data_IF_767104100696
#
_entry.id   IF_767104100696
#
_cell.length_a   1.000
_cell.length_b   1.000
_cell.length_c   1.000
_cell.angle_alpha   90.00
_cell.angle_beta   90.00
_cell.angle_gamma   90.00
#
_symmetry.space_group_name_H-M   'P 1'
#
loop_
_entity.id
_entity.type
_entity.pdbx_description
1 polymer ?
#
# COMPACT_ATOMS: atom_id res chain seq x y z
N UNK A 1 7.71 -16.08 -24.84
CA UNK A 1 8.03 -14.95 -24.91
C UNK A 1 6.98 -14.00 -24.52
N UNK A 2 6.45 -13.77 -23.20
CA UNK A 2 4.85 -12.90 -22.96
C UNK A 2 4.84 -12.44 -21.67
N UNK A 3 6.00 -12.85 -20.66
CA UNK A 3 6.40 -12.05 -19.71
C UNK A 3 6.94 -11.15 -19.50
N UNK A 4 6.86 -10.18 -20.52
CA UNK A 4 7.83 -8.72 -20.28
C UNK A 4 7.05 -7.72 -20.19
N UNK A 5 6.00 -7.94 -20.25
CA UNK A 5 5.18 -6.82 -20.19
C UNK A 5 3.83 -6.66 -18.49
N UNK A 6 4.20 -7.72 -18.21
CA UNK A 6 3.27 -7.85 -16.61
C UNK A 6 2.72 -6.20 -15.90
N UNK A 7 4.01 -5.82 -15.41
CA UNK A 7 4.46 -4.45 -14.74
C UNK A 7 3.23 -3.56 -15.45
N UNK A 8 4.16 -3.11 -16.75
CA UNK A 8 3.13 -2.54 -17.49
C UNK A 8 1.79 -2.15 -17.66
N UNK A 9 1.23 -3.73 -17.85
CA UNK A 9 -0.60 -4.37 -18.26
C UNK A 9 -1.08 -3.47 -16.44
N UNK A 10 -0.63 -3.97 -15.32
CA UNK A 10 -1.10 -3.97 -14.29
C UNK A 10 -0.74 -1.81 -14.31
N UNK A 11 0.11 -1.63 -14.05
CA UNK A 11 0.28 -0.27 -14.18
C UNK A 11 -0.39 0.87 -15.12
N UNK A 12 -1.00 0.34 -16.09
CA UNK A 12 -1.83 1.06 -17.04
C UNK A 12 -3.41 0.45 -17.29
N UNK A 13 -3.65 -0.77 -15.90
CA UNK A 13 -5.08 -1.05 -16.08
C UNK A 13 -6.09 -0.70 -15.80
N UNK A 14 -5.71 0.73 -14.99
CA UNK A 14 -6.68 2.11 -14.47
C UNK A 14 -7.28 3.01 -16.24
N UNK A 15 -6.11 2.78 -16.61
CA UNK A 15 -6.78 3.46 -18.07
C UNK A 15 -7.27 3.12 -19.34
N UNK A 16 -6.51 1.45 -19.35
CA UNK A 16 -7.58 0.72 -20.04
C UNK A 16 -8.26 -0.60 -20.00
N UNK A 17 -9.04 -0.32 -18.61
CA UNK A 17 -10.00 -1.38 -17.83
C UNK A 17 -9.78 -3.00 -18.33
N UNK A 18 -8.80 -3.26 -18.62
CA UNK A 18 -8.54 -5.03 -18.92
C UNK A 18 -7.27 -5.25 -17.93
N UNK A 19 -7.48 -5.92 -17.08
CA UNK A 19 -6.24 -6.77 -16.95
C UNK A 19 -6.37 -8.14 -16.62
N UNK A 20 -5.49 -8.76 -17.06
CA UNK A 20 -5.75 -10.42 -16.79
C UNK A 20 -5.10 -10.91 -15.25
N UNK A 21 -5.83 -12.10 -15.02
CA UNK A 21 -5.58 -12.40 -13.71
C UNK A 21 -4.10 -12.86 -13.62
N UNK A 22 -3.06 -12.32 -12.37
CA UNK A 22 -2.03 -12.50 -12.57
C UNK A 22 -1.61 -14.17 -11.33
N UNK A 23 -0.69 -14.88 -12.41
CA UNK A 23 -0.58 -16.25 -11.51
C UNK A 23 0.33 -16.25 -10.22
N UNK A 24 -0.06 -17.30 -9.71
CA UNK A 24 0.80 -17.54 -8.23
C UNK A 24 1.99 -16.66 -7.88
N UNK A 25 2.73 -17.08 -9.53
CA UNK A 25 3.94 -17.15 -9.23
C UNK A 25 4.79 -15.52 -9.38
N UNK A 26 3.86 -15.11 -10.52
CA UNK A 26 4.18 -13.12 -10.56
C UNK A 26 3.81 -12.49 -8.80
N UNK A 27 2.68 -13.20 -8.30
CA UNK A 27 2.50 -12.60 -7.20
C UNK A 27 3.24 -12.81 -6.19
N UNK A 28 4.01 -13.91 -6.02
CA UNK A 28 4.96 -13.95 -5.12
C UNK A 28 6.01 -13.39 -5.22
N UNK A 29 6.78 -12.77 -6.83
CA UNK A 29 7.96 -12.06 -6.96
C UNK A 29 7.68 -10.70 -6.63
N UNK A 30 6.10 -9.98 -7.42
CA UNK A 30 6.16 -8.69 -6.50
C UNK A 30 5.65 -8.32 -5.20
N UNK A 31 5.26 -9.25 -4.55
CA UNK A 31 4.97 -9.48 -3.17
C UNK A 31 6.83 -9.12 -2.38
N UNK A 32 7.78 -9.97 -2.93
CA UNK A 32 8.84 -10.36 -2.11
C UNK A 32 9.73 -8.89 -2.72
N UNK A 33 9.51 -8.63 -4.17
CA UNK A 33 10.22 -6.93 -4.06
C UNK A 33 9.75 -5.72 -3.52
N UNK A 34 8.31 -5.47 -3.43
CA UNK A 34 7.58 -4.43 -2.89
C UNK A 34 8.25 -4.63 -1.33
N UNK A 35 8.20 -6.08 -0.55
CA UNK A 35 8.79 -6.04 0.41
C UNK A 35 10.45 -5.68 1.02
N UNK A 36 11.07 -5.77 -0.06
CA UNK A 36 12.25 -5.93 -0.07
C UNK A 36 12.74 -4.35 -0.01
N UNK A 37 12.25 -3.97 -1.36
CA UNK A 37 12.29 -1.91 -1.49
C UNK A 37 11.95 -1.05 -0.23
N UNK A 38 10.87 -1.71 0.35
CA UNK A 38 10.06 -0.82 1.68
C UNK A 38 11.02 -1.42 2.89
N UNK A 39 12.10 -2.30 2.88
CA UNK A 39 13.68 -2.61 4.08
C UNK A 39 14.23 -1.96 3.09
N UNK A 40 14.62 -1.63 1.97
CA UNK A 40 15.99 -0.96 1.44
C UNK A 40 15.39 0.51 2.17
N UNK A 41 14.65 0.56 1.59
CA UNK A 41 14.05 2.26 1.96
C UNK A 41 14.02 3.21 3.37
N UNK A 42 13.64 2.38 4.22
CA UNK A 42 13.80 2.06 5.56
C UNK A 42 15.15 2.42 6.35
N UNK A 43 16.47 1.05 5.77
CA UNK A 43 17.24 1.26 6.09
C UNK A 43 18.57 1.51 5.88
N UNK A 44 18.53 1.86 4.78
CA UNK A 44 19.46 2.86 3.76
C UNK A 44 19.51 4.21 4.97
N UNK A 45 18.84 5.01 4.73
CA UNK A 45 18.82 6.17 5.40
C UNK A 45 19.71 5.81 7.16
N UNK A 46 19.18 4.93 7.50
CA UNK A 46 19.83 4.31 8.64
C UNK A 46 21.17 4.21 9.07
N UNK A 47 21.53 3.28 7.74
CA UNK A 47 22.79 2.67 7.71
C UNK A 47 23.74 4.24 7.35
N UNK A 48 23.79 4.88 6.44
CA UNK A 48 23.75 6.22 6.06
C UNK A 48 24.01 7.11 7.33
N UNK A 49 23.16 7.31 8.21
CA UNK A 49 23.01 8.62 9.11
C UNK A 49 24.67 7.85 10.37
N UNK A 50 24.79 6.84 10.22
CA UNK A 50 25.79 6.53 11.71
C UNK A 50 24.87 6.36 12.40
N UNK A 51 23.69 6.79 13.23
CA UNK A 51 22.42 6.99 14.21
C UNK A 51 22.90 5.30 14.86
N UNK A 52 23.07 5.77 16.42
CA UNK A 52 23.17 4.69 17.37
C UNK A 52 22.05 4.01 17.67
N UNK A 53 21.54 3.27 16.49
CA UNK A 53 20.40 2.38 16.82
C UNK A 53 20.60 1.05 17.34
N UNK A 54 20.06 1.03 18.24
CA UNK A 54 20.42 -0.39 18.89
C UNK A 54 20.52 -1.69 17.88
N UNK A 55 21.29 -2.90 17.74
CA UNK A 55 21.20 -3.50 17.13
C UNK A 55 20.02 -4.59 16.44
N UNK A 56 19.42 -4.54 17.87
CA UNK A 56 17.89 -5.35 17.76
C UNK A 56 17.08 -4.29 17.02
N UNK A 57 17.20 -2.87 17.09
CA UNK A 57 15.95 -2.59 16.13
C UNK A 57 16.64 -2.50 14.61
N UNK A 58 17.61 -2.76 14.50
CA UNK A 58 18.01 -3.00 12.78
C UNK A 58 17.66 -4.43 12.64
N UNK A 59 17.52 -5.35 13.43
CA UNK A 59 17.50 -7.02 13.06
C UNK A 59 15.72 -7.01 12.96
N UNK A 60 14.77 -5.97 13.67
CA UNK A 60 13.31 -6.34 14.01
C UNK A 60 12.78 -5.34 13.05
N UNK A 61 13.23 -4.63 12.35
CA UNK A 61 12.42 -3.47 11.02
C UNK A 61 12.39 -4.34 9.97
N UNK A 62 13.23 -5.35 9.04
CA UNK A 62 12.31 -6.16 8.30
C UNK A 62 11.67 -6.96 8.45
N UNK A 63 12.10 -7.54 9.57
CA UNK A 63 10.29 -8.13 10.19
C UNK A 63 9.59 -7.69 10.25
N UNK A 64 9.21 -6.62 10.78
CA UNK A 64 8.17 -5.68 11.63
C UNK A 64 7.82 -5.17 10.08
N UNK A 65 8.35 -5.01 9.19
CA UNK A 65 7.75 -4.12 7.50
C UNK A 65 7.29 -5.47 7.10
N UNK A 66 7.82 -6.98 6.73
CA UNK A 66 6.97 -7.74 5.88
C UNK A 66 5.89 -8.05 6.75
N UNK A 67 5.93 -7.97 8.46
CA UNK A 67 4.36 -8.39 9.02
C UNK A 67 3.27 -7.63 9.04
N UNK A 68 3.70 -5.50 8.93
CA UNK A 68 2.69 -4.70 8.41
C UNK A 68 2.18 -4.70 7.34
N UNK A 69 2.79 -5.08 6.32
CA UNK A 69 2.26 -4.86 4.98
C UNK A 69 1.59 -6.21 4.76
N UNK A 70 2.07 -7.44 5.57
CA UNK A 70 1.23 -8.84 5.29
C UNK A 70 -0.28 -8.32 6.15
N UNK A 71 -0.18 -7.87 7.00
CA UNK A 71 -1.68 -7.40 8.23
C UNK A 71 -2.18 -6.32 7.41
N UNK A 72 -1.50 -5.58 6.85
CA UNK A 72 -2.56 -4.84 5.98
C UNK A 72 -3.24 -5.21 4.77
N UNK A 73 -1.99 -6.11 4.14
CA UNK A 73 -3.10 -6.80 2.77
C UNK A 73 -4.09 -7.60 3.22
N UNK A 74 -4.00 -8.26 4.06
CA UNK A 74 -4.87 -8.99 4.67
C UNK A 74 -6.35 -8.03 5.08
N UNK A 75 -6.11 -7.66 6.02
CA UNK A 75 -7.27 -6.77 6.59
C UNK A 75 -7.80 -5.62 5.74
N UNK A 76 -7.44 -5.56 4.15
CA UNK A 76 -8.20 -5.20 2.97
C UNK A 76 -8.60 -6.30 2.11
N UNK A 77 -8.39 -7.12 2.09
CA UNK A 77 -9.16 -8.42 1.46
C UNK A 77 -10.23 -9.07 2.12
N UNK A 78 -9.97 -9.10 3.72
CA UNK A 78 -11.10 -9.23 4.64
C UNK A 78 -11.96 -8.69 4.38
N UNK A 79 -11.57 -7.23 4.43
CA UNK A 79 -13.14 -6.21 4.27
C UNK A 79 -13.55 -6.33 2.86
N UNK A 80 -12.70 -6.00 1.32
CA UNK A 80 -13.24 -6.78 0.37
C UNK A 80 -13.97 -7.55 0.54
N UNK A 81 -14.00 -8.61 1.13
CA UNK A 81 -14.31 -10.19 1.04
C UNK A 81 -15.74 -9.55 1.49
N UNK A 82 -15.71 -9.67 2.66
CA UNK A 82 -17.15 -9.24 3.29
C UNK A 82 -17.89 -8.07 2.88
N UNK A 83 -17.50 -7.33 2.42
CA UNK A 83 -18.64 -6.07 1.42
C UNK A 83 -18.95 -6.66 0.06
N UNK A 84 -18.01 -7.70 -0.26
CA UNK A 84 -19.33 -8.41 -2.03
C UNK A 84 -19.62 -9.29 -1.32
N UNK A 85 -19.42 -9.86 0.08
CA UNK A 85 -20.44 -10.69 0.13
C UNK A 85 -21.62 -10.57 0.68
N UNK A 86 -21.71 -8.91 1.24
CA UNK A 86 -22.79 -8.16 1.41
C UNK A 86 -23.83 -7.96 0.73
N UNK A 87 -22.94 -7.79 -0.45
CA UNK A 87 -23.84 -7.26 -1.84
C UNK A 87 -24.14 -8.44 -2.57
N UNK A 88 -23.26 -9.20 -2.66
CA UNK A 88 -23.59 -10.25 -3.48
C UNK A 88 -24.36 -11.80 -3.07
N UNK A 89 -24.92 -11.50 -1.55
CA UNK A 89 -25.65 -12.67 -0.77
C UNK A 89 -25.02 -13.75 -0.62
N UNK A 90 -23.65 -13.68 -1.43
CA UNK A 90 -22.92 -15.49 -1.18
C UNK A 90 -21.30 -15.40 -1.47
N UNK A 91 -20.87 -15.99 -0.45
CA UNK A 91 -18.91 -16.07 -0.45
C UNK A 91 -18.57 -17.44 -0.38
N UNK A 92 -17.50 -17.63 -1.33
CA UNK A 92 -16.74 -18.96 -1.63
C UNK A 92 -15.41 -18.43 -1.06
N UNK A 93 -14.45 -19.75 -0.69
CA UNK A 93 -12.84 -19.63 -0.45
C UNK A 93 -12.16 -19.13 -1.11
N UNK A 94 -12.92 -19.40 -2.59
CA UNK A 94 -12.36 -19.13 -3.81
C UNK A 94 -12.42 -17.84 -4.63
N UNK A 95 -13.28 -17.18 -3.65
CA UNK A 95 -13.22 -15.64 -4.11
C UNK A 95 -12.35 -14.93 -2.81
N UNK A 96 -12.19 -14.84 -2.08
CA UNK A 96 -10.97 -14.59 -1.07
C UNK A 96 -10.02 -14.56 -1.43
N UNK A 97 -9.32 -15.98 -2.31
CA UNK A 97 -8.13 -16.15 -2.45
C UNK A 97 -8.13 -15.62 -3.45
N UNK A 98 -9.20 -14.76 -4.69
CA UNK A 98 -8.94 -14.47 -5.78
C UNK A 98 -8.78 -12.85 -5.57
N UNK A 99 -9.22 -12.20 -4.38
CA UNK A 99 -9.61 -10.97 -3.94
C UNK A 99 -8.14 -10.63 -3.16
N UNK A 100 -7.35 -11.62 -2.46
CA UNK A 100 -6.02 -11.61 -1.90
C UNK A 100 -5.04 -11.47 -2.73
N UNK A 101 -5.24 -12.06 -3.81
CA UNK A 101 -4.06 -12.01 -5.29
C UNK A 101 -4.45 -10.58 -5.88
N UNK A 102 -5.47 -10.17 -5.90
CA UNK A 102 -5.83 -9.09 -6.07
C UNK A 102 -4.84 -7.74 -5.75
N UNK A 103 -5.55 -7.80 -4.52
CA UNK A 103 -4.68 -6.84 -3.58
C UNK A 103 -3.41 -7.01 -3.41
N UNK A 104 -2.72 -7.78 -3.45
CA UNK A 104 -1.45 -8.25 -3.84
C UNK A 104 -0.63 -7.27 -4.91
N UNK A 105 -1.63 -7.98 -6.26
CA UNK A 105 -1.13 -7.23 -7.80
C UNK A 105 -1.43 -6.09 -7.57
N UNK A 106 -2.35 -5.45 -6.51
CA UNK A 106 -2.18 -3.83 -6.79
C UNK A 106 -1.22 -3.10 -6.06
N UNK A 107 -0.21 -4.15 -5.22
CA UNK A 107 0.82 -3.59 -4.19
C UNK A 107 1.79 -3.09 -5.27
N UNK A 108 2.14 -3.23 -6.82
CA UNK A 108 2.81 -2.97 -7.26
C UNK A 108 2.56 -1.06 -7.27
N UNK A 109 1.91 -0.81 -7.07
CA UNK A 109 1.39 1.02 -7.25
C UNK A 109 2.16 0.86 -6.01
N UNK A 110 1.83 0.64 -4.63
CA UNK A 110 2.61 1.22 -3.56
C UNK A 110 4.23 0.88 -3.45
N UNK A 111 4.71 -0.51 -4.79
CA UNK A 111 6.11 -0.65 -5.27
C UNK A 111 6.47 0.48 -5.87
N UNK A 112 6.14 1.65 -6.32
CA UNK A 112 6.29 2.80 -7.13
C UNK A 112 6.62 3.71 -6.61
N UNK A 113 5.35 3.69 -5.48
CA UNK A 113 5.55 4.88 -4.56
C UNK A 113 6.39 4.90 -3.62
N UNK A 114 6.95 3.48 -2.51
CA UNK A 114 8.06 3.30 -1.90
C UNK A 114 9.67 4.03 -2.90
N UNK A 115 9.42 3.26 -4.15
CA UNK A 115 10.57 3.67 -5.02
C UNK A 115 10.65 4.95 -5.15
N UNK A 116 9.70 6.33 -5.61
CA UNK A 116 9.36 7.40 -5.79
C UNK A 116 9.88 7.92 -4.45
N UNK A 117 9.28 7.92 -3.37
CA UNK A 117 9.93 8.58 -2.52
C UNK A 117 11.52 8.41 -1.78
N UNK A 118 11.79 7.30 -2.25
CA UNK A 118 13.16 6.59 -1.68
C UNK A 118 13.99 7.74 -2.61
N UNK A 119 13.42 7.78 -4.14
CA UNK A 119 14.39 8.17 -5.32
C UNK A 119 14.53 9.88 -5.07
N UNK A 120 13.38 10.71 -4.54
CA UNK A 120 13.04 12.25 -4.35
C UNK A 120 14.47 12.00 -3.29
N UNK A 121 14.65 11.10 -1.99
CA UNK A 121 15.03 11.60 -0.62
C UNK A 121 16.39 10.91 -1.14
N UNK A 122 16.67 10.43 -2.38
CA UNK A 122 18.19 10.31 -2.75
C UNK A 122 18.67 11.54 -3.55
N UNK A 123 18.08 11.93 -4.73
CA UNK A 123 17.43 13.63 -4.93
C UNK A 123 18.24 14.50 -4.27
N UNK A 124 17.06 14.54 -3.27
CA UNK A 124 17.65 15.88 -2.24
C UNK A 124 19.08 15.97 -1.29
N UNK A 125 19.51 14.66 -0.84
CA UNK A 125 20.61 14.42 -0.58
C UNK A 125 21.75 14.29 -1.42
N UNK A 126 21.80 14.47 -2.49
CA UNK A 126 22.66 15.10 -3.58
C UNK A 126 22.84 16.31 -3.46
N UNK A 127 21.70 16.62 -3.83
CA UNK A 127 21.51 18.51 -3.63
C UNK A 127 22.15 19.42 -2.33
N UNK A 128 21.52 18.52 -1.27
CA UNK A 128 21.72 19.04 0.13
C UNK A 128 22.11 17.91 1.18
N UNK A 129 23.06 17.35 1.39
CA UNK A 129 24.20 16.33 2.33
C UNK A 129 23.75 16.80 3.38
N UNK A 130 23.71 17.80 4.13
CA UNK A 130 23.22 18.21 5.43
C UNK A 130 22.23 17.97 5.61
N UNK A 131 21.31 17.41 5.29
CA UNK A 131 19.75 16.91 5.07
C UNK A 131 20.13 15.93 5.99
N UNK A 132 20.34 14.65 5.58
CA UNK A 132 20.53 13.72 5.54
C UNK A 132 19.97 12.99 4.76
N UNK A 133 20.13 11.91 4.10
CA UNK A 133 19.21 10.72 3.50
C UNK A 133 18.17 10.06 4.47
N UNK A 134 17.01 11.06 3.88
CA UNK A 134 15.56 10.27 4.42
C UNK A 134 14.39 10.28 3.56
N UNK A 135 13.45 9.37 3.61
CA UNK A 135 12.81 9.30 2.99
C UNK A 135 11.75 10.20 2.45
N UNK A 136 11.72 11.03 1.76
CA UNK A 136 10.52 12.09 1.71
C UNK A 136 8.82 11.53 1.28
N UNK A 137 8.08 12.00 2.44
CA UNK A 137 6.32 12.03 1.86
C UNK A 137 6.42 12.65 0.10
N UNK A 138 5.39 11.51 -0.01
CA UNK A 138 4.69 11.61 -1.13
C UNK A 138 4.09 12.86 -1.45
N UNK A 139 3.74 13.60 -2.22
CA UNK A 139 2.67 15.18 -2.03
C UNK A 139 1.28 14.08 -2.43
N UNK A 140 0.45 14.62 -1.62
CA UNK A 140 -0.56 14.15 -1.14
C UNK A 140 -1.88 15.29 -0.50
N UNK A 141 -2.95 15.06 0.45
CA UNK A 141 -3.74 15.96 0.64
C UNK A 141 -3.41 16.16 1.43
N UNK A 142 -2.42 16.02 2.77
CA UNK A 142 -1.65 16.48 3.90
C UNK A 142 -0.90 17.18 3.08
N UNK A 143 -0.70 17.43 2.50
CA UNK A 143 0.50 18.47 1.81
C UNK A 143 -0.55 19.82 1.51
N UNK A 144 -1.78 19.52 1.03
CA UNK A 144 -2.55 20.51 0.49
C UNK A 144 -2.82 21.25 1.23
N UNK A 145 -3.33 20.32 2.68
CA UNK A 145 -4.07 20.85 4.16
C UNK A 145 -3.31 21.23 4.86
N UNK A 146 -1.85 21.12 4.68
CA UNK A 146 -0.59 21.70 5.99
C UNK A 146 -1.11 23.28 6.36
N UNK A 147 -2.05 24.19 5.83
CA UNK A 147 -2.41 25.31 6.38
C UNK A 147 -3.60 24.77 6.98
N UNK A 148 -4.34 23.81 7.68
CA UNK A 148 -5.38 24.39 8.61
C UNK A 148 -4.88 23.03 9.55
N UNK A 149 -5.38 23.69 10.44
CA UNK A 149 -5.65 22.61 11.90
C UNK A 149 -6.47 21.30 11.95
N UNK A 150 -6.37 20.25 11.14
CA UNK A 150 -6.83 19.50 11.34
C UNK A 150 -6.96 18.23 12.52
N UNK A 151 -8.01 17.59 13.33
CA UNK A 151 -7.94 16.96 14.39
C UNK A 151 -6.92 15.24 13.86
N UNK A 152 -6.73 14.95 14.82
CA UNK A 152 -5.74 14.00 14.65
C UNK A 152 -5.72 12.65 13.53
N UNK A 153 -7.35 12.33 13.76
CA UNK A 153 -7.47 11.15 12.75
C UNK A 153 -7.83 11.41 11.30
N UNK A 154 -8.16 13.08 10.91
CA UNK A 154 -8.43 13.78 9.64
C UNK A 154 -7.01 14.02 9.02
N UNK A 155 -6.07 14.50 10.08
CA UNK A 155 -4.31 14.32 9.79
C UNK A 155 -3.85 12.98 9.40
N UNK A 156 -4.12 11.65 9.80
CA UNK A 156 -3.82 10.53 9.96
C UNK A 156 -4.64 9.97 8.08
N UNK A 157 -5.46 10.59 8.19
CA UNK A 157 -6.12 9.72 7.12
C UNK A 157 -5.33 10.45 5.87
N UNK A 158 -5.30 12.30 5.84
CA UNK A 158 -5.37 13.01 4.56
C UNK A 158 -3.56 12.46 4.43
N UNK A 159 -2.28 12.13 5.29
CA UNK A 159 -1.30 11.72 5.21
C UNK A 159 -0.87 10.97 4.21
N UNK A 160 -2.55 9.71 4.33
CA UNK A 160 -2.49 8.14 3.64
C UNK A 160 -3.20 8.61 1.74
N UNK A 161 -3.80 9.92 1.45
CA UNK A 161 -4.42 10.14 0.30
C UNK A 161 -3.36 11.02 -0.81
N UNK A 162 -2.62 9.84 -1.15
CA UNK A 162 -1.60 10.64 -2.16
C UNK A 162 -1.94 9.93 -3.54
N UNK A 163 -1.73 10.34 -4.52
CA UNK A 163 -1.86 9.74 -6.17
C UNK A 163 -1.77 8.97 -6.09
N UNK A 164 -0.93 8.12 -5.56
CA UNK A 164 -0.28 6.64 -5.47
C UNK A 164 -1.44 5.71 -4.86
N UNK A 165 -2.19 6.62 -3.95
CA UNK A 165 -3.50 5.85 -3.07
C UNK A 165 -4.46 5.87 -3.74
N UNK A 166 -4.81 7.01 -4.87
CA UNK A 166 -6.04 6.90 -5.65
C UNK A 166 -5.78 5.90 -6.38
N UNK A 167 -4.40 5.77 -7.34
CA UNK A 167 -4.31 5.05 -8.30
C UNK A 167 -4.69 3.92 -7.83
N UNK A 168 -3.99 3.05 -6.45
CA UNK A 168 -4.29 1.60 -5.81
C UNK A 168 -5.71 1.39 -5.85
N UNK A 169 -6.42 2.40 -5.01
CA UNK A 169 -7.77 1.71 -5.11
C UNK A 169 -8.47 1.84 -6.63
N UNK A 170 -7.94 2.67 -7.69
CA UNK A 170 -8.89 3.02 -9.25
C UNK A 170 -8.28 1.28 -9.34
N UNK A 171 -7.36 1.12 -9.60
CA UNK A 171 -6.76 -0.16 -10.05
C UNK A 171 -7.68 -1.91 -9.45
N UNK A 172 -7.69 -1.34 -8.06
CA UNK A 172 -8.49 -2.15 -6.87
C UNK A 172 -9.91 -2.70 -7.64
N UNK A 173 -10.43 -1.18 -7.50
CA UNK A 173 -12.05 -1.32 -7.83
C UNK A 173 -12.21 -1.74 -9.78
N UNK A 174 -11.29 -2.00 -10.62
CA UNK A 174 -11.22 -2.23 -11.67
C UNK A 174 -11.21 -3.73 -12.01
N UNK A 175 -10.50 -4.13 -10.77
CA UNK A 175 -10.21 -5.58 -10.92
C UNK A 175 -10.81 -6.30 -10.13
N UNK A 176 -11.63 -5.87 -9.30
CA UNK A 176 -12.64 -6.27 -8.45
C UNK A 176 -13.57 -6.65 -9.38
N UNK A 177 -14.13 -5.56 -9.93
CA UNK A 177 -15.43 -5.47 -10.68
C UNK A 177 -15.26 -6.69 -12.26
N UNK A 178 -14.79 -6.88 -12.27
CA UNK A 178 -13.29 -7.89 -13.35
C UNK A 178 -13.82 -9.48 -12.58
N UNK A 179 -14.06 -9.79 -11.08
CA UNK A 179 -13.58 -10.96 -10.37
C UNK A 179 -15.01 -11.16 -9.92
N UNK A 180 -16.00 -10.36 -9.82
CA UNK A 180 -17.17 -10.15 -9.18
C UNK A 180 -18.15 -9.51 -10.36
N UNK A 181 -17.99 -9.65 -11.73
CA UNK A 181 -18.93 -9.22 -12.50
C UNK A 181 -20.23 -7.98 -11.99
N UNK A 182 -19.28 -7.72 -11.38
CA UNK A 182 -20.24 -5.93 -11.09
C UNK A 182 -20.17 -4.74 -11.88
N UNK A 183 -21.04 -4.08 -11.72
CA UNK A 183 -20.62 -2.33 -12.10
C UNK A 183 -19.10 -1.64 -11.55
N UNK A 184 -18.92 -1.16 -12.23
CA UNK A 184 -17.90 -0.39 -11.38
C UNK A 184 -17.83 0.74 -10.58
N UNK A 185 -19.07 1.17 -10.69
CA UNK A 185 -19.71 1.81 -9.73
C UNK A 185 -19.57 1.30 -8.53
N UNK A 186 -20.47 0.10 -8.72
CA UNK A 186 -20.55 -1.15 -7.14
C UNK A 186 -19.43 -1.21 -6.48
N UNK A 187 -18.37 -1.49 -7.55
CA UNK A 187 -16.74 -2.20 -7.14
C UNK A 187 -16.20 -0.75 -6.74
N UNK A 188 -16.26 0.51 -7.04
CA UNK A 188 -15.63 1.28 -6.33
C UNK A 188 -16.22 1.83 -4.93
N UNK A 189 -17.24 1.87 -4.87
CA UNK A 189 -17.98 1.87 -3.54
C UNK A 189 -17.44 0.73 -2.10
N UNK A 190 -17.93 -0.38 -3.16
CA UNK A 190 -16.83 -1.25 -2.02
C UNK A 190 -15.44 -1.23 -1.43
N UNK A 191 -14.63 -0.78 -2.47
CA UNK A 191 -13.17 -0.97 -2.88
C UNK A 191 -12.92 0.44 -1.44
N UNK A 192 -13.49 1.66 -1.81
CA UNK A 192 -13.85 2.65 -0.87
C UNK A 192 -13.62 2.62 0.60
N UNK A 193 -14.78 2.07 1.27
CA UNK A 193 -15.29 1.88 2.10
C UNK A 193 -13.99 0.32 2.09
N UNK A 194 -13.77 -0.31 1.65
CA UNK A 194 -12.84 -1.65 2.25
C UNK A 194 -11.33 -0.70 2.97
N UNK A 195 -11.14 -0.05 1.65
CA UNK A 195 -9.98 1.03 2.13
C UNK A 195 -9.99 2.17 3.24
N UNK A 196 -11.05 2.75 3.73
CA UNK A 196 -11.32 3.43 4.87
C UNK A 196 -11.29 2.88 6.08
N UNK A 197 -11.87 1.49 5.72
CA UNK A 197 -11.83 0.78 7.16
C UNK A 197 -10.95 0.26 7.75
N UNK A 198 -9.83 -0.59 6.24
CA UNK A 198 -8.59 -0.69 6.79
C UNK A 198 -7.67 0.21 7.46
N UNK A 199 -7.83 1.92 6.95
CA UNK A 199 -7.27 2.93 7.67
C UNK A 199 -7.60 3.01 8.98
N UNK A 200 -8.83 3.26 9.26
CA UNK A 200 -9.21 3.16 11.06
C UNK A 200 -8.84 2.24 11.79
N UNK A 201 -8.62 0.86 10.98
CA UNK A 201 -8.37 -0.14 12.17
C UNK A 201 -6.61 0.27 12.06
N UNK A 202 -6.19 0.73 11.30
CA UNK A 202 -4.11 1.05 11.38
C UNK A 202 -4.29 1.88 12.61
N UNK A 203 -5.07 2.94 12.19
CA UNK A 203 -4.90 3.74 13.25
C UNK A 203 -4.78 3.62 14.32
N UNK A 204 -6.34 2.94 15.12
CA UNK A 204 -6.44 2.30 16.06
C UNK A 204 -5.41 1.73 16.92
N UNK A 205 -5.09 0.81 15.96
CA UNK A 205 -3.77 -0.09 16.23
C UNK A 205 -2.77 0.38 16.38
N UNK A 206 -2.32 1.91 15.86
CA UNK A 206 -1.20 2.58 16.03
C UNK A 206 -1.46 2.67 17.50
N UNK A 207 -2.45 3.78 17.80
CA UNK A 207 -2.57 4.48 19.23
C UNK A 207 -2.70 3.24 20.33
N UNK A 208 -3.57 2.44 20.30
CA UNK A 208 -3.36 1.37 20.90
C UNK A 208 -1.67 1.16 21.45
N UNK A 209 -0.81 0.52 20.52
CA UNK A 209 0.04 0.45 20.32
C UNK A 209 1.23 1.61 21.37
N UNK A 210 0.91 2.81 21.12
CA UNK A 210 1.87 3.57 21.85
C UNK A 210 1.20 3.91 23.21
N UNK A 211 -0.09 3.56 23.29
CA UNK A 211 -0.94 3.74 24.69
C UNK A 211 -0.26 2.15 25.74
N UNK A 212 0.52 1.29 25.07
CA UNK A 212 0.84 0.44 26.00
C UNK A 212 2.41 0.27 26.31
N UNK A 213 3.03 1.40 25.38
CA UNK A 213 4.38 1.70 25.34
C UNK A 213 4.75 3.09 26.09
N UNK A 214 3.73 3.24 26.61
CA UNK A 214 3.99 4.81 27.91
C UNK A 214 3.26 4.32 29.33
#
# INVERSE_FOLDING_TARGET
MESTNLIGKIVTAPFTGKVEPLGRVPLLIVSTILNALEIFSDLIPKIISMSSTPAIAFYAAPFSIVLANAVSWLLLSCFLYLLSGLIMQYVTPSLFRNIVGLVVAAGVIEMLASAGSLLAGLLLWMFKPEAGLQKLPLPGLATLLSGFELPNVLQFIAQRITIFTVWYVGLITILLSQVLHISRSKSSIITVVAWICRVFVLWGGTRAATALLL
#
